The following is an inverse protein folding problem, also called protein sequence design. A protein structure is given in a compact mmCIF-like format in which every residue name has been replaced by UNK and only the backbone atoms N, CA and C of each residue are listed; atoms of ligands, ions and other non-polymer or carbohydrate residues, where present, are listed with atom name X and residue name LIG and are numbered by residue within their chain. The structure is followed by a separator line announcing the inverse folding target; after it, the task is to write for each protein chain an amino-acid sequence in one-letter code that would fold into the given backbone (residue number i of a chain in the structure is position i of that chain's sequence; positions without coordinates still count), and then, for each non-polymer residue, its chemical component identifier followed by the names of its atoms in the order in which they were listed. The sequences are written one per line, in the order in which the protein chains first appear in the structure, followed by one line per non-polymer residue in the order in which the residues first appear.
data_IF_097892765861
#
_entry.id   IF_097892765861
#
_cell.length_a   1.000
_cell.length_b   1.000
_cell.length_c   1.000
_cell.angle_alpha   90.00
_cell.angle_beta   90.00
_cell.angle_gamma   90.00
#
_symmetry.space_group_name_H-M   'P 1'
#
loop_
_entity.id
_entity.type
_entity.pdbx_description
1 polymer ?
#
# COMPACT_ATOMS: atom_id res chain seq x y z
N UNK A 1 33.80 -8.91 -15.69
CA UNK A 1 32.67 -8.45 -16.25
C UNK A 1 31.68 -9.57 -15.18
N UNK A 2 30.83 -9.14 -14.53
CA UNK A 2 29.86 -9.18 -13.51
C UNK A 2 29.31 -10.41 -13.99
N UNK A 3 28.99 -11.87 -13.72
CA UNK A 3 28.55 -12.73 -14.05
C UNK A 3 27.01 -12.80 -13.38
N UNK A 4 25.55 -12.25 -14.15
CA UNK A 4 24.48 -12.08 -13.71
C UNK A 4 23.64 -13.38 -13.97
N UNK A 5 22.78 -13.30 -13.05
CA UNK A 5 22.22 -14.46 -13.04
C UNK A 5 20.83 -14.28 -14.21
N UNK A 6 20.39 -15.68 -13.57
CA UNK A 6 18.61 -15.85 -14.13
C UNK A 6 17.30 -14.46 -13.66
N UNK A 7 17.33 -13.64 -12.79
CA UNK A 7 17.27 -13.01 -12.30
C UNK A 7 17.23 -11.88 -12.56
N UNK A 8 18.40 -11.07 -13.52
CA UNK A 8 18.88 -10.15 -13.87
C UNK A 8 18.74 -9.92 -15.35
N UNK A 9 17.68 -9.22 -16.12
CA UNK A 9 17.38 -9.36 -17.14
C UNK A 9 18.35 -8.23 -17.56
N UNK A 10 19.06 -8.52 -18.66
CA UNK A 10 19.78 -7.97 -19.77
C UNK A 10 19.18 -7.78 -21.16
N UNK A 11 19.69 -6.87 -21.79
CA UNK A 11 19.14 -6.60 -23.66
C UNK A 11 17.77 -6.09 -23.50
N UNK A 12 16.88 -6.04 -22.29
CA UNK A 12 15.55 -5.56 -22.65
C UNK A 12 15.43 -4.46 -23.34
N UNK A 13 14.49 -4.28 -24.44
CA UNK A 13 14.50 -3.21 -25.80
C UNK A 13 13.66 -2.22 -25.17
N UNK A 14 12.51 -2.59 -24.20
CA UNK A 14 11.10 -1.29 -24.30
C UNK A 14 10.64 -1.69 -23.23
N UNK A 15 9.63 -0.92 -22.66
CA UNK A 15 8.65 -0.90 -21.80
C UNK A 15 7.43 -1.88 -22.24
N UNK A 16 7.37 -2.00 -23.64
CA UNK A 16 6.20 -3.25 -23.93
C UNK A 16 6.43 -4.40 -23.54
N UNK A 17 7.90 -4.83 -23.41
CA UNK A 17 8.53 -6.12 -23.06
C UNK A 17 8.19 -6.51 -21.67
N UNK A 18 8.20 -5.81 -21.04
CA UNK A 18 7.82 -5.39 -19.60
C UNK A 18 6.14 -5.59 -19.23
N UNK A 19 5.59 -5.09 -20.15
CA UNK A 19 4.12 -5.03 -20.24
C UNK A 19 3.64 -6.40 -20.33
N UNK A 20 4.25 -6.47 -21.86
CA UNK A 20 3.76 -8.11 -22.25
C UNK A 20 3.96 -9.18 -21.20
N UNK A 21 4.88 -9.31 -20.27
CA UNK A 21 5.71 -10.44 -19.18
C UNK A 21 4.80 -9.99 -17.55
N UNK A 22 4.80 -8.74 -17.46
CA UNK A 22 3.94 -8.56 -16.23
C UNK A 22 2.40 -9.25 -16.81
N UNK A 23 1.80 -8.38 -17.77
CA UNK A 23 0.36 -9.04 -17.50
C UNK A 23 0.29 -10.61 -18.33
N UNK A 24 1.06 -11.23 -18.38
CA UNK A 24 0.81 -13.02 -18.20
C UNK A 24 0.65 -13.29 -16.78
N UNK A 25 1.08 -12.80 -16.26
CA UNK A 25 1.09 -12.89 -14.48
C UNK A 25 -0.06 -11.70 -13.61
N UNK A 26 -1.07 -11.02 -14.40
CA UNK A 26 -2.05 -10.65 -14.44
C UNK A 26 -1.50 -9.58 -13.74
N UNK A 27 -0.58 -9.13 -13.81
CA UNK A 27 -0.31 -7.76 -13.16
C UNK A 27 -0.97 -6.21 -14.13
N UNK A 28 -1.81 -5.39 -13.35
CA UNK A 28 -2.37 -4.05 -13.80
C UNK A 28 -1.53 -2.53 -13.67
N UNK A 29 -0.59 -2.71 -13.11
CA UNK A 29 0.15 -1.75 -13.03
C UNK A 29 1.46 -2.27 -12.58
N UNK A 30 2.57 -1.48 -12.96
CA UNK A 30 3.97 -1.35 -12.47
C UNK A 30 4.89 0.05 -11.94
N UNK A 31 5.12 -0.48 -11.12
CA UNK A 31 6.03 0.79 -10.23
C UNK A 31 7.63 0.36 -10.54
N UNK A 32 8.09 1.16 -11.35
CA UNK A 32 9.82 1.45 -11.88
C UNK A 32 10.51 2.50 -10.81
N UNK A 33 11.72 1.78 -10.59
CA UNK A 33 12.62 2.73 -9.87
C UNK A 33 14.11 2.41 -10.64
N UNK A 34 14.82 3.85 -11.10
CA UNK A 34 15.86 3.74 -11.34
C UNK A 34 17.01 3.54 -9.79
N UNK A 35 18.13 2.38 -9.92
CA UNK A 35 18.73 2.28 -8.96
C UNK A 35 19.84 2.46 -9.05
N UNK A 36 20.03 3.74 -8.07
CA UNK A 36 21.60 4.58 -7.81
C UNK A 36 22.93 3.91 -7.23
N UNK A 37 23.96 4.12 -7.02
CA UNK A 37 24.77 3.32 -7.12
C UNK A 37 24.60 3.53 -4.94
N UNK A 38 25.23 2.26 -4.70
CA UNK A 38 24.47 2.36 -3.21
C UNK A 38 25.49 2.75 -2.64
N UNK A 39 24.65 3.28 -1.41
CA UNK A 39 25.51 4.53 -0.41
C UNK A 39 25.89 3.56 1.28
N UNK A 40 25.76 1.94 1.18
CA UNK A 40 25.91 0.79 2.41
C UNK A 40 25.66 -0.09 2.40
N UNK A 41 25.83 -1.23 3.19
CA UNK A 41 26.15 -2.91 2.94
C UNK A 41 24.50 -3.07 3.32
N UNK A 42 23.63 -2.50 3.56
CA UNK A 42 22.75 -3.06 3.83
C UNK A 42 21.43 -3.78 3.25
N UNK A 43 22.29 -3.44 1.55
CA UNK A 43 21.03 -3.82 0.43
C UNK A 43 20.23 -3.29 0.74
N UNK A 44 19.75 -2.14 1.08
CA UNK A 44 18.04 -1.69 1.04
C UNK A 44 18.19 -0.72 -0.35
N UNK A 45 16.71 -0.73 -0.82
CA UNK A 45 16.98 0.00 -2.01
C UNK A 45 15.61 1.19 -0.84
N UNK A 46 15.98 2.31 -1.12
CA UNK A 46 14.72 4.00 -0.92
C UNK A 46 14.16 4.03 -1.91
N UNK A 47 12.65 3.40 -1.59
CA UNK A 47 11.83 3.61 -2.43
C UNK A 47 10.71 4.41 -2.35
N UNK A 48 10.65 5.33 -0.76
CA UNK A 48 9.50 6.54 -0.71
C UNK A 48 9.68 7.23 0.62
N UNK A 49 8.85 8.09 0.98
CA UNK A 49 8.98 8.90 2.08
C UNK A 49 8.43 8.12 3.23
N UNK A 50 8.06 7.18 3.03
CA UNK A 50 6.78 6.59 4.02
C UNK A 50 6.25 4.67 3.44
N UNK A 51 5.85 4.16 3.71
CA UNK A 51 5.08 3.10 3.12
C UNK A 51 3.56 3.07 2.66
N UNK A 52 3.08 4.24 3.07
CA UNK A 52 1.72 4.18 2.21
C UNK A 52 1.33 3.87 0.70
N UNK A 53 2.55 4.58 0.09
CA UNK A 53 2.09 4.88 -1.39
C UNK A 53 2.81 2.83 -2.37
N UNK A 54 3.39 2.00 -1.41
CA UNK A 54 3.78 0.92 -1.41
C UNK A 54 2.54 -0.04 -0.90
N UNK A 55 1.18 0.54 0.40
CA UNK A 55 0.23 -0.48 0.61
C UNK A 55 -1.25 0.01 -0.29
N UNK A 56 -1.00 1.07 -0.36
CA UNK A 56 -2.12 1.21 -1.62
C UNK A 56 -2.02 0.52 -2.91
N UNK A 57 -0.79 -0.34 -3.08
CA UNK A 57 -0.33 -0.83 -4.33
C UNK A 57 -0.79 -2.45 -3.94
N UNK A 58 0.37 -2.66 -2.83
CA UNK A 58 0.46 -3.85 -2.30
C UNK A 58 -0.06 -4.24 -1.52
N UNK A 59 0.01 -5.97 -1.69
CA UNK A 59 -1.10 -6.71 -0.08
C UNK A 59 0.19 -6.59 0.66
N UNK A 60 0.25 -6.02 2.00
CA UNK A 60 1.32 -5.68 2.77
C UNK A 60 0.73 -6.07 4.38
N UNK A 61 1.21 -6.42 5.27
CA UNK A 61 0.66 -6.71 6.83
C UNK A 61 2.07 -5.73 7.12
N UNK A 62 1.46 -5.49 8.40
CA UNK A 62 2.18 -4.40 9.39
C UNK A 62 3.11 -5.32 10.48
N UNK A 63 4.01 -5.27 10.75
CA UNK A 63 4.84 -6.19 12.27
C UNK A 63 5.36 -4.57 12.54
N UNK A 64 5.58 -4.94 13.76
CA UNK A 64 6.66 -4.28 14.69
C UNK A 64 7.84 -5.16 15.13
N UNK A 65 8.99 -4.81 14.50
CA UNK A 65 10.19 -5.33 14.73
C UNK A 65 10.82 -5.12 16.84
N UNK A 66 11.19 -6.42 17.12
CA UNK A 66 11.37 -5.71 18.36
C UNK A 66 13.08 -5.16 18.50
N UNK A 67 13.63 -4.45 19.25
CA UNK A 67 14.55 -2.92 19.45
C UNK A 67 15.82 -2.70 18.51
N UNK A 68 15.72 -1.60 18.04
CA UNK A 68 17.02 -1.33 17.69
C UNK A 68 18.05 -1.27 18.62
N UNK A 69 19.01 -2.24 18.53
CA UNK A 69 20.44 -2.18 19.21
C UNK A 69 21.37 -0.95 18.85
N UNK A 70 21.10 -0.41 18.05
CA UNK A 70 21.65 0.98 17.69
C UNK A 70 22.45 1.65 18.35
N UNK A 71 23.42 1.92 19.21
CA UNK A 71 24.43 2.51 19.98
C UNK A 71 25.05 3.72 19.29
N UNK A 72 25.21 3.57 17.92
CA UNK A 72 26.14 4.50 17.28
C UNK A 72 25.73 5.41 16.49
N UNK A 73 24.95 6.38 16.88
CA UNK A 73 24.25 7.68 16.43
C UNK A 73 23.68 8.42 17.03
N UNK A 74 24.47 9.71 17.40
CA UNK A 74 24.05 10.65 18.62
C UNK A 74 22.50 11.36 18.38
N UNK A 75 21.93 10.79 17.10
CA UNK A 75 20.40 11.06 17.75
C UNK A 75 19.89 9.61 16.82
N UNK A 76 19.95 7.93 17.89
CA UNK A 76 19.38 7.35 17.93
C UNK A 76 18.37 7.65 18.99
N UNK A 77 16.94 7.24 18.81
CA UNK A 77 16.10 6.88 19.91
C UNK A 77 16.30 5.67 20.03
N UNK A 78 17.19 4.92 21.24
CA UNK A 78 16.93 3.26 21.15
C UNK A 78 16.01 3.18 21.66
N UNK A 79 15.25 1.75 21.88
CA UNK A 79 13.91 1.35 22.19
C UNK A 79 12.53 1.55 21.53
N UNK A 80 12.61 2.48 20.28
CA UNK A 80 11.74 2.86 19.88
C UNK A 80 11.48 1.60 18.73
N UNK A 81 9.98 0.61 18.46
CA UNK A 81 9.70 -0.30 17.61
C UNK A 81 10.15 0.00 16.12
N UNK A 82 10.90 -0.70 15.34
CA UNK A 82 10.78 -0.40 13.78
C UNK A 82 9.30 -1.37 13.03
N UNK A 83 9.04 -0.47 12.49
CA UNK A 83 7.63 -0.73 11.90
C UNK A 83 8.22 -0.96 10.46
N UNK A 84 8.01 -2.22 9.86
CA UNK A 84 7.46 -2.57 8.80
C UNK A 84 6.50 -3.76 8.13
N UNK A 85 6.26 -3.09 6.70
CA UNK A 85 5.47 -3.44 6.04
C UNK A 85 5.73 -4.56 4.99
N UNK A 86 5.51 -6.04 5.68
CA UNK A 86 6.30 -6.95 5.07
C UNK A 86 5.44 -7.18 3.57
N UNK A 87 5.77 -7.82 2.29
CA UNK A 87 4.84 -8.35 1.58
C UNK A 87 4.22 -9.17 1.63
N UNK A 88 2.82 -9.93 1.76
CA UNK A 88 2.43 -10.93 1.88
C UNK A 88 2.67 -12.27 0.95
N UNK A 89 2.67 -11.71 -0.28
CA UNK A 89 3.15 -12.44 -1.85
C UNK A 89 4.34 -11.59 -2.40
N UNK A 90 5.31 -11.37 -2.73
CA UNK A 90 6.78 -11.25 -3.47
C UNK A 90 7.29 -12.21 -4.06
N UNK A 91 7.84 -11.88 -5.88
CA UNK A 91 7.95 -12.90 -6.62
C UNK A 91 9.11 -12.21 -7.25
N UNK A 92 10.21 -12.97 -7.62
CA UNK A 92 11.18 -12.33 -9.03
C UNK A 92 10.31 -13.06 -10.18
N UNK A 93 10.21 -12.47 -11.45
CA UNK A 93 9.77 -13.09 -12.40
C UNK A 93 11.60 -13.19 -13.14
N UNK A 94 11.89 -14.29 -13.53
CA UNK A 94 12.85 -15.01 -14.07
C UNK A 94 13.09 -14.18 -15.94
N UNK A 95 14.02 -14.38 -15.92
CA UNK A 95 13.92 -14.20 -17.76
C UNK A 95 13.42 -15.43 -18.82
N UNK A 96 13.39 -16.70 -17.83
CA UNK A 96 12.77 -17.62 -18.27
C UNK A 96 10.95 -17.86 -18.46
N UNK A 97 10.53 -16.64 -17.59
CA UNK A 97 9.41 -16.70 -17.23
C UNK A 97 9.01 -17.31 -15.96
N UNK A 98 9.75 -17.53 -15.57
CA UNK A 98 9.64 -18.52 -14.01
C UNK A 98 9.57 -17.73 -13.02
N UNK A 99 8.43 -17.47 -11.65
CA UNK A 99 8.31 -16.69 -10.59
C UNK A 99 8.83 -17.77 -9.17
N UNK A 100 9.67 -16.86 -8.49
CA UNK A 100 10.73 -17.39 -7.71
C UNK A 100 9.94 -16.24 -6.48
N UNK A 101 9.59 -17.46 -5.36
CA UNK A 101 8.99 -16.49 -3.81
C UNK A 101 9.98 -16.00 -3.11
N UNK A 102 9.50 -14.62 -2.77
CA UNK A 102 11.05 -14.40 -1.55
C UNK A 102 10.76 -14.40 -0.22
N UNK A 103 11.19 -15.06 0.75
CA UNK A 103 11.58 -15.35 1.99
C UNK A 103 10.52 -14.23 2.81
N UNK A 104 10.63 -13.05 2.63
CA UNK A 104 10.26 -11.93 3.32
C UNK A 104 10.76 -10.50 2.70
N UNK A 105 10.30 -9.92 1.51
CA UNK A 105 10.65 -8.80 1.04
C UNK A 105 9.52 -8.03 1.99
N UNK A 106 10.45 -6.96 2.24
CA UNK A 106 9.29 -5.66 3.23
C UNK A 106 10.04 -4.14 2.64
N UNK A 107 9.21 -3.35 2.84
CA UNK A 107 9.65 -1.68 3.17
C UNK A 107 9.49 -2.04 5.43
N UNK A 108 10.99 -1.04 5.44
CA UNK A 108 11.29 -0.36 6.42
C UNK A 108 11.09 0.86 6.52
N UNK A 109 10.02 1.38 7.61
CA UNK A 109 9.93 2.69 7.87
C UNK A 109 10.73 3.21 9.28
N UNK A 110 11.46 3.86 9.08
CA UNK A 110 12.40 4.71 9.42
C UNK A 110 11.71 5.61 10.62
N UNK A 111 11.23 5.57 12.14
CA UNK A 111 10.39 6.38 12.62
C UNK A 111 11.66 7.73 12.86
N UNK A 112 12.70 8.04 12.45
CA UNK A 112 13.95 9.05 12.14
C UNK A 112 13.72 9.95 10.92
N UNK A 113 13.34 9.07 10.22
CA UNK A 113 13.61 9.88 8.71
C UNK A 113 12.32 9.83 7.80
N UNK A 114 11.70 10.40 7.39
CA UNK A 114 10.35 9.88 6.27
C UNK A 114 11.11 9.15 5.05
N UNK A 115 11.31 7.98 5.44
CA UNK A 115 11.83 7.07 4.40
C UNK A 115 11.01 5.86 4.59
N UNK A 116 10.58 4.91 3.49
CA UNK A 116 10.68 3.51 3.66
C UNK A 116 11.86 3.09 2.35
N UNK A 117 11.84 2.03 3.16
CA UNK A 117 13.15 1.09 2.35
C UNK A 117 13.03 -0.17 2.03
N UNK A 118 12.88 -0.78 0.47
CA UNK A 118 12.83 -2.71 0.56
C UNK A 118 13.90 -2.74 0.75
N UNK A 119 13.80 -3.98 1.57
CA UNK A 119 15.05 -5.38 1.92
C UNK A 119 14.25 -6.69 2.15
N UNK A 120 14.94 -7.17 2.30
CA UNK A 120 14.66 -9.32 2.15
C UNK A 120 14.56 -9.50 0.64
N UNK A 121 14.89 -9.09 -0.35
CA UNK A 121 14.97 -9.63 -1.26
C UNK A 121 14.97 -11.35 -1.98
N UNK A 122 15.97 -11.64 -1.22
CA UNK A 122 16.32 -13.00 -0.68
C UNK A 122 14.80 -14.12 -1.25
N UNK A 123 15.16 -14.88 -2.22
CA UNK A 123 14.09 -16.45 -2.46
C UNK A 123 14.27 -17.27 -1.42
N UNK A 124 13.29 -18.09 -1.72
CA UNK A 124 13.10 -19.41 -0.67
C UNK A 124 14.81 -20.06 -0.73
N UNK A 125 14.99 -20.27 -2.01
CA UNK A 125 15.97 -21.36 -2.33
C UNK A 125 17.11 -20.61 -2.38
N UNK A 126 17.45 -18.55 -1.57
CA UNK A 126 18.60 -18.40 -1.29
C UNK A 126 19.39 -17.25 -2.05
N UNK A 127 18.18 -17.23 -3.18
CA UNK A 127 19.10 -16.42 -4.84
C UNK A 127 18.26 -15.30 -4.83
N UNK A 128 18.76 -14.54 -4.93
CA UNK A 128 18.60 -12.79 -5.22
C UNK A 128 19.42 -12.34 -6.86
N UNK A 129 18.71 -10.91 -7.32
CA UNK A 129 19.41 -10.79 -8.88
C UNK A 129 20.35 -10.71 -8.25
N UNK A 130 21.75 -11.09 -8.89
CA UNK A 130 23.40 -10.64 -8.82
C UNK A 130 23.79 -9.40 -9.05
N UNK A 131 22.89 -8.50 -9.79
CA UNK A 131 23.15 -7.09 -9.54
C UNK A 131 22.44 -6.02 -8.51
N UNK A 132 21.68 -6.93 -7.73
CA UNK A 132 21.61 -6.49 -6.21
C UNK A 132 22.68 -6.50 -5.08
N UNK A 133 23.64 -7.42 -5.40
CA UNK A 133 24.62 -7.96 -4.65
C UNK A 133 25.90 -6.83 -3.89
N UNK A 134 26.19 -6.59 -2.57
CA UNK A 134 27.32 -5.51 -2.19
C UNK A 134 28.21 -5.36 -3.46
N UNK A 135 28.87 -6.30 -3.63
CA UNK A 135 29.91 -6.71 -4.29
C UNK A 135 29.60 -5.59 -5.57
N UNK A 136 28.93 -6.12 -6.26
CA UNK A 136 28.29 -5.43 -7.60
C UNK A 136 27.73 -4.10 -7.61
N UNK A 137 27.13 -3.95 -6.55
CA UNK A 137 27.00 -2.43 -6.85
C UNK A 137 27.48 -1.47 -6.05
N UNK A 138 28.66 -1.72 -5.46
CA UNK A 138 30.31 -0.98 -5.36
C UNK A 138 31.20 -0.56 -6.15
N UNK A 139 31.21 -1.61 -7.46
CA UNK A 139 32.07 -2.17 -8.41
C UNK A 139 32.08 -0.73 -9.12
N UNK A 140 32.92 -0.68 -9.91
CA UNK A 140 33.10 0.17 -10.71
C UNK A 140 32.74 0.25 -12.32
N UNK A 141 32.47 -1.10 -12.49
CA UNK A 141 31.62 -2.03 -13.61
C UNK A 141 30.03 -1.57 -13.78
N UNK A 142 29.80 -0.27 -12.54
CA UNK A 142 28.31 -0.35 -12.19
C UNK A 142 27.70 -0.27 -13.34
N UNK A 143 26.37 -1.07 -13.85
CA UNK A 143 25.81 -0.60 -15.09
C UNK A 143 24.15 0.18 -14.49
N UNK A 144 23.80 0.74 -15.40
CA UNK A 144 22.07 1.38 -15.10
C UNK A 144 21.51 -0.36 -14.60
N UNK A 145 20.73 0.46 -13.73
CA UNK A 145 19.80 -1.09 -12.55
C UNK A 145 18.18 -0.19 -12.97
N UNK A 146 17.24 -0.86 -12.86
CA UNK A 146 15.81 -0.57 -12.93
C UNK A 146 15.33 -1.87 -11.89
N UNK A 147 14.53 -0.99 -10.96
CA UNK A 147 13.53 -2.70 -10.23
C UNK A 147 11.93 -1.96 -10.36
N UNK A 148 11.69 -3.28 -11.57
CA UNK A 148 10.64 -2.98 -11.47
C UNK A 148 9.23 -4.06 -10.68
N UNK A 149 8.44 -3.56 -9.88
CA UNK A 149 7.69 -4.17 -9.29
C UNK A 149 6.22 -4.11 -9.95
N UNK A 150 5.61 -4.97 -10.52
CA UNK A 150 4.36 -5.20 -11.41
C UNK A 150 3.18 -5.85 -9.58
N UNK A 151 2.20 -5.49 -9.85
CA UNK A 151 0.88 -5.61 -8.90
C UNK A 151 -0.19 -6.15 -9.75
N UNK A 152 -0.44 -7.11 -9.20
CA UNK A 152 -2.02 -7.80 -9.76
C UNK A 152 -2.76 -7.28 -9.18
N UNK A 153 -4.25 -7.40 -9.32
CA UNK A 153 -5.67 -6.67 -8.80
C UNK A 153 -5.56 -7.27 -7.03
N UNK A 154 -4.86 -8.01 -6.68
CA UNK A 154 -5.18 -8.72 -5.07
C UNK A 154 -3.62 -8.19 -4.65
N UNK A 155 -3.02 -7.31 -5.40
CA UNK A 155 -1.72 -6.66 -4.60
C UNK A 155 -0.37 -7.56 -4.34
N UNK A 156 -0.50 -8.82 -5.15
CA UNK A 156 1.06 -9.60 -5.07
C UNK A 156 1.60 -8.69 -5.81
N UNK A 157 2.71 -9.17 -5.33
CA UNK A 157 4.16 -7.95 -6.35
C UNK A 157 4.98 -9.20 -7.22
N UNK A 158 5.14 -8.75 -8.31
CA UNK A 158 6.02 -9.62 -8.95
C UNK A 158 6.76 -8.35 -9.73
N UNK A 159 8.33 -8.60 -9.59
CA UNK A 159 9.27 -7.53 -9.45
C UNK A 159 10.10 -8.36 -10.58
N UNK A 160 10.71 -7.02 -11.44
CA UNK A 160 12.20 -7.58 -12.72
C UNK A 160 12.97 -6.79 -12.33
N UNK A 161 13.96 -7.36 -12.10
CA UNK A 161 15.90 -6.51 -12.62
C UNK A 161 16.08 -6.30 -13.66
N UNK A 162 15.94 -5.17 -14.24
CA UNK A 162 16.98 -5.02 -15.60
C UNK A 162 18.22 -4.51 -15.22
N UNK A 163 19.19 -4.42 -16.40
CA UNK A 163 20.50 -4.00 -16.02
C UNK A 163 20.80 -4.15 -17.35
N UNK A 164 21.25 -3.01 -17.51
CA UNK A 164 21.86 -2.18 -18.84
C UNK A 164 20.53 -2.46 -19.89
N UNK A 165 19.10 -1.86 -19.60
CA UNK A 165 18.37 -1.77 -20.41
C UNK A 165 18.82 -0.87 -22.02
N UNK A 166 18.36 -1.30 -22.62
CA UNK A 166 18.42 -0.42 -23.89
C UNK A 166 17.78 0.96 -23.64
N UNK A 167 18.54 1.97 -24.89
CA UNK A 167 18.93 3.15 -24.85
C UNK A 167 17.04 3.44 -24.92
N UNK A 168 16.15 2.88 -26.06
CA UNK A 168 15.06 2.89 -26.16
C UNK A 168 14.32 3.11 -24.79
N UNK A 169 14.44 1.85 -23.74
CA UNK A 169 13.29 1.84 -22.62
C UNK A 169 13.93 2.97 -21.88
N UNK A 170 15.25 3.09 -21.48
CA UNK A 170 15.87 4.42 -20.76
C UNK A 170 15.26 5.55 -21.16
N UNK A 171 14.68 5.78 -22.15
CA UNK A 171 14.02 7.38 -23.23
C UNK A 171 12.97 6.99 -22.24
N UNK A 172 11.87 5.89 -22.57
CA UNK A 172 10.38 5.47 -22.25
C UNK A 172 10.18 5.94 -21.14
N UNK A 173 11.25 5.65 -19.98
CA UNK A 173 11.26 5.28 -18.39
C UNK A 173 11.20 7.51 -18.29
N UNK A 174 11.71 8.10 -18.65
CA UNK A 174 12.35 9.43 -18.39
C UNK A 174 10.59 9.97 -18.70
N UNK A 175 9.98 10.02 -19.58
CA UNK A 175 8.58 10.29 -19.94
C UNK A 175 7.50 9.83 -19.50
N UNK A 176 7.90 8.31 -18.54
CA UNK A 176 6.57 7.75 -17.79
C UNK A 176 6.05 9.03 -16.71
N UNK A 177 5.00 8.79 -15.92
CA UNK A 177 4.07 9.51 -15.18
C UNK A 177 4.87 9.40 -13.89
N UNK A 178 5.08 10.27 -12.80
CA UNK A 178 5.28 9.75 -11.71
C UNK A 178 3.99 9.04 -10.67
N UNK A 179 4.50 8.20 -10.15
CA UNK A 179 3.49 7.57 -8.97
C UNK A 179 3.30 8.21 -8.17
N UNK A 180 2.12 8.68 -8.01
CA UNK A 180 1.26 9.45 -6.45
C UNK A 180 2.19 10.74 -6.42
N UNK A 181 2.76 11.19 -5.13
CA UNK A 181 3.04 12.03 -4.70
C UNK A 181 4.88 11.49 -4.39
N UNK A 182 5.27 10.88 -5.24
CA UNK A 182 6.99 10.09 -5.34
C UNK A 182 7.22 10.81 -6.20
N UNK A 183 8.19 11.34 -5.90
CA UNK A 183 9.59 11.90 -6.46
C UNK A 183 10.38 11.65 -7.97
N UNK A 184 10.44 9.54 -7.80
CA UNK A 184 11.65 8.88 -7.51
C UNK A 184 10.91 7.72 -8.62
N UNK A 185 9.80 7.24 -7.80
CA UNK A 185 8.91 6.38 -8.94
C UNK A 185 8.10 6.32 -9.93
N UNK A 186 8.17 5.64 -10.80
CA UNK A 186 7.28 6.25 -12.15
C UNK A 186 6.65 4.79 -12.09
N UNK A 187 5.66 5.19 -12.93
CA UNK A 187 3.89 4.29 -12.90
C UNK A 187 4.85 3.63 -14.36
N UNK A 188 4.04 2.56 -14.68
CA UNK A 188 3.74 2.14 -15.92
C UNK A 188 2.38 1.28 -15.88
N UNK A 189 1.66 1.86 -16.97
CA UNK A 189 0.17 1.16 -17.00
C UNK A 189 0.44 -0.20 -17.45
N UNK A 190 0.14 -1.22 -17.50
CA UNK A 190 0.17 -3.09 -17.98
C UNK A 190 -1.25 -2.93 -19.07
N UNK A 191 -2.65 -2.86 -18.67
CA UNK A 191 -3.40 -3.20 -19.46
C UNK A 191 -3.71 -1.60 -19.70
N UNK A 192 -3.36 -1.02 -21.29
CA UNK A 192 -3.75 0.44 -21.70
C UNK A 192 -5.35 0.38 -22.20
N UNK A 193 -6.23 -0.48 -21.31
CA UNK A 193 -7.74 -0.76 -21.63
C UNK A 193 -8.32 -0.12 -20.56
N UNK A 194 -7.47 -0.56 -19.33
CA UNK A 194 -7.94 -0.04 -17.90
C UNK A 194 -7.84 1.38 -17.09
N UNK A 195 -8.50 2.52 -17.57
CA UNK A 195 -8.60 3.63 -17.25
C UNK A 195 -8.68 3.07 -15.76
N UNK A 196 -7.45 3.36 -14.75
CA UNK A 196 -8.13 2.79 -13.39
C UNK A 196 -8.76 3.17 -12.37
N UNK A 197 -8.96 3.00 -11.00
CA UNK A 197 -10.12 2.65 -10.45
C UNK A 197 -10.81 4.20 -10.27
N UNK A 198 -9.45 5.09 -9.98
CA UNK A 198 -9.57 6.18 -9.79
C UNK A 198 -9.68 7.72 -10.90
N UNK A 199 -9.71 7.01 -11.69
CA UNK A 199 -10.10 7.85 -13.24
C UNK A 199 -11.51 7.40 -13.74
N UNK A 200 -12.15 6.25 -13.29
CA UNK A 200 -13.29 5.98 -13.71
C UNK A 200 -14.10 6.82 -12.38
N UNK A 201 -13.66 6.62 -11.16
CA UNK A 201 -14.24 7.25 -10.21
C UNK A 201 -13.93 8.71 -10.51
N UNK A 202 -12.84 9.40 -10.43
CA UNK A 202 -12.87 10.96 -11.21
C UNK A 202 -13.98 11.61 -12.31
N UNK A 203 -14.20 10.11 -13.15
CA UNK A 203 -14.89 10.92 -14.07
C UNK A 203 -16.44 10.67 -13.33
N UNK A 204 -16.93 9.68 -13.00
CA UNK A 204 -17.98 9.90 -11.98
C UNK A 204 -18.23 11.16 -11.03
N UNK A 205 -17.49 11.38 -9.96
CA UNK A 205 -17.24 12.32 -9.50
C UNK A 205 -17.99 13.97 -9.92
N UNK A 206 -16.68 13.43 -11.40
CA UNK A 206 -17.27 14.94 -12.35
C UNK A 206 -18.20 15.45 -12.76
N UNK A 207 -18.92 14.59 -13.17
CA UNK A 207 -19.89 13.86 -14.01
C UNK A 207 -21.08 14.04 -13.36
N UNK A 208 -21.27 13.10 -12.05
CA UNK A 208 -22.18 13.49 -11.62
C UNK A 208 -22.66 14.13 -9.81
N UNK A 209 -21.15 14.58 -9.36
CA UNK A 209 -21.56 14.92 -8.02
C UNK A 209 -20.77 16.71 -8.53
N UNK A 210 -19.44 17.15 -8.89
CA UNK A 210 -19.27 18.20 -9.29
C UNK A 210 -20.16 19.17 -9.42
N UNK A 211 -19.95 20.81 -8.59
CA UNK A 211 -20.96 21.58 -9.05
C UNK A 211 -22.69 21.36 -8.71
N UNK A 212 -22.75 20.31 -8.21
CA UNK A 212 -24.03 19.83 -8.01
C UNK A 212 -24.95 20.23 -6.74
N UNK A 213 -26.17 20.80 -6.67
CA UNK A 213 -26.41 20.57 -5.46
C UNK A 213 -27.57 19.50 -5.21
N UNK A 214 -26.96 18.19 -4.60
CA UNK A 214 -28.19 16.90 -4.29
C UNK A 214 -29.20 17.01 -3.15
N UNK A 215 -30.43 16.51 -3.83
CA UNK A 215 -30.85 16.57 -2.67
C UNK A 215 -30.61 15.01 -2.04
N UNK A 216 -31.16 14.89 -0.31
CA UNK A 216 -31.00 13.79 0.86
C UNK A 216 -31.84 12.54 0.17
N UNK A 217 -30.93 11.37 -0.72
CA UNK A 217 -31.47 10.27 -1.01
C UNK A 217 -30.68 8.92 -0.67
N UNK A 218 -30.94 7.68 -0.94
CA UNK A 218 -30.10 6.75 -1.11
C UNK A 218 -30.91 5.93 -2.16
N UNK A 219 -30.06 4.78 -2.37
CA UNK A 219 -30.10 3.06 -2.98
C UNK A 219 -31.29 2.50 -1.71
N UNK A 220 -32.18 1.91 -1.88
CA UNK A 220 -32.20 0.72 -0.88
C UNK A 220 -31.82 -0.66 -1.16
N UNK A 221 -32.02 -1.72 -0.97
CA UNK A 221 -31.01 -3.29 -1.14
C UNK A 221 -31.40 -3.40 -2.52
N UNK A 222 -32.38 -3.03 -3.33
CA UNK A 222 -33.18 -3.97 -4.66
C UNK A 222 -32.46 -2.62 -5.58
N UNK A 223 -32.24 -1.43 -5.42
CA UNK A 223 -31.71 -0.47 -6.03
C UNK A 223 -32.47 0.37 -6.44
N UNK A 224 -33.66 0.45 -5.65
CA UNK A 224 -34.93 1.99 -5.98
C UNK A 224 -34.20 3.17 -4.99
N UNK A 225 -34.56 4.12 -5.42
CA UNK A 225 -33.51 5.62 -4.87
C UNK A 225 -35.31 5.84 -4.25
N UNK A 226 -34.62 6.01 -2.67
CA UNK A 226 -35.49 6.43 -1.45
C UNK A 226 -35.22 7.93 -0.76
N UNK A 227 -36.17 8.22 -0.51
CA UNK A 227 -35.70 9.56 0.38
C UNK A 227 -34.86 9.42 1.70
N UNK A 228 -33.87 10.59 2.15
CA UNK A 228 -33.08 10.37 3.10
C UNK A 228 -32.58 11.34 3.88
N UNK A 229 -33.05 11.49 4.99
CA UNK A 229 -32.66 12.68 5.92
C UNK A 229 -31.85 12.92 7.24
N UNK A 230 -31.67 11.96 7.89
CA UNK A 230 -30.85 11.30 8.59
C UNK A 230 -29.08 12.22 9.12
N UNK A 231 -28.38 12.02 10.11
CA UNK A 231 -27.12 12.64 10.19
C UNK A 231 -26.11 12.49 9.10
N UNK A 232 -25.96 10.69 8.53
CA UNK A 232 -25.66 10.14 7.47
C UNK A 232 -25.94 10.87 6.44
N UNK A 233 -26.90 11.39 5.73
CA UNK A 233 -27.60 11.88 4.57
C UNK A 233 -26.47 12.24 3.36
N UNK A 234 -25.66 12.74 3.70
CA UNK A 234 -24.64 13.43 2.84
C UNK A 234 -23.43 12.34 2.36
N UNK A 235 -23.19 11.28 3.69
CA UNK A 235 -22.75 9.95 2.50
C UNK A 235 -23.32 9.17 1.65
N UNK A 236 -24.59 8.75 2.22
CA UNK A 236 -25.61 8.11 1.56
C UNK A 236 -25.79 8.67 0.27
N UNK A 237 -25.95 10.04 0.32
CA UNK A 237 -26.54 10.31 -1.16
C UNK A 237 -25.11 10.56 -1.88
N UNK A 238 -24.12 10.72 -1.70
CA UNK A 238 -22.72 10.78 -2.03
C UNK A 238 -22.60 8.82 -3.01
N UNK A 239 -22.71 8.00 -2.02
CA UNK A 239 -22.88 6.51 -2.66
C UNK A 239 -24.09 6.41 -4.00
N UNK A 240 -25.37 6.52 -3.83
CA UNK A 240 -26.52 7.05 -4.84
C UNK A 240 -25.82 7.77 -6.08
N UNK A 241 -25.19 9.11 -5.52
CA UNK A 241 -24.91 9.56 -6.75
C UNK A 241 -23.64 9.37 -7.98
N UNK A 242 -22.91 8.09 -7.29
CA UNK A 242 -21.89 7.15 -7.87
C UNK A 242 -22.52 6.08 -7.91
N UNK A 243 -23.86 5.55 -8.31
CA UNK A 243 -24.37 4.39 -8.11
C UNK A 243 -24.09 3.47 -7.53
N UNK A 244 -23.98 3.45 -6.35
CA UNK A 244 -23.38 2.64 -5.27
C UNK A 244 -24.53 2.12 -4.44
N UNK A 245 -24.95 0.67 -4.52
CA UNK A 245 -26.32 0.30 -4.37
C UNK A 245 -25.51 -0.28 -2.61
N UNK A 246 -26.22 -0.32 -1.73
CA UNK A 246 -25.94 -0.55 -0.51
C UNK A 246 -25.63 -2.35 -0.16
N UNK A 247 -24.45 -2.49 0.59
CA UNK A 247 -23.65 -4.25 -0.01
C UNK A 247 -23.15 -4.08 1.95
N UNK A 248 -23.07 -5.43 2.02
CA UNK A 248 -22.10 -5.56 3.80
C UNK A 248 -20.98 -5.97 3.18
N UNK A 249 -20.11 -5.45 2.21
CA UNK A 249 -18.67 -6.64 1.73
C UNK A 249 -17.89 -5.21 2.66
N UNK A 250 -16.56 -6.10 2.90
CA UNK A 250 -15.52 -4.91 3.24
C UNK A 250 -14.36 -5.37 2.31
N UNK A 251 -14.79 -4.82 1.16
CA UNK A 251 -14.08 -4.27 -0.06
C UNK A 251 -14.92 -2.81 -0.60
N UNK A 252 -13.52 -2.20 -0.71
CA UNK A 252 -13.99 -0.44 -0.59
C UNK A 252 -14.75 -0.34 -1.57
N UNK A 253 -15.83 0.76 -1.12
CA UNK A 253 -16.97 1.19 -1.89
C UNK A 253 -17.45 1.07 -3.95
N UNK A 254 -16.46 1.66 -4.18
CA UNK A 254 -16.32 1.64 -5.35
C UNK A 254 -14.75 1.11 -5.99
N UNK A 255 -15.02 0.49 -7.05
CA UNK A 255 -13.51 0.26 -7.37
C UNK A 255 -12.44 -0.17 -6.61
N UNK A 256 -12.84 -0.94 -5.37
CA UNK A 256 -11.79 -1.07 -4.55
C UNK A 256 -11.40 -0.07 -3.53
N UNK A 257 -11.83 1.39 -3.98
CA UNK A 257 -11.88 2.92 -3.26
C UNK A 257 -13.09 3.15 -2.05
N UNK A 258 -12.34 3.16 -0.88
CA UNK A 258 -13.42 4.03 0.10
C UNK A 258 -13.76 5.02 0.10
N UNK A 259 -15.19 5.44 -0.22
CA UNK A 259 -15.49 7.06 -0.32
C UNK A 259 -16.16 7.09 1.40
N UNK A 260 -15.37 8.45 1.00
CA UNK A 260 -15.82 8.92 2.59
C UNK A 260 -16.39 10.87 2.46
N UNK A 261 -17.80 10.98 2.45
CA UNK A 261 -17.90 12.19 3.08
C UNK A 261 -18.04 12.64 4.18
N UNK A 262 -17.55 14.31 4.50
CA UNK A 262 -17.45 14.28 5.57
C UNK A 262 -17.68 16.27 6.19
N UNK A 263 -18.26 16.38 6.47
CA UNK A 263 -18.41 18.15 7.31
C UNK A 263 -17.71 18.36 8.41
N UNK A 264 -17.33 18.16 9.36
CA UNK A 264 -16.82 17.71 10.96
C UNK A 264 -15.07 17.68 10.07
N UNK A 265 -14.21 18.09 11.11
CA UNK A 265 -13.25 17.90 11.10
C UNK A 265 -12.33 16.42 11.67
N UNK A 266 -13.04 15.93 12.24
CA UNK A 266 -12.85 14.66 12.61
C UNK A 266 -13.77 13.26 11.43
N UNK A 267 -12.89 12.40 11.04
CA UNK A 267 -13.68 11.73 9.81
C UNK A 267 -13.31 10.41 10.48
N UNK A 268 -14.54 9.43 10.56
CA UNK A 268 -14.25 7.91 10.66
C UNK A 268 -13.67 7.49 9.52
N UNK A 269 -12.87 6.85 9.97
CA UNK A 269 -12.06 5.79 8.88
C UNK A 269 -12.49 5.02 8.74
N UNK A 270 -12.90 3.41 9.80
CA UNK A 270 -13.31 2.32 9.93
C UNK A 270 -13.61 2.04 11.03
N UNK A 271 -14.87 0.97 11.15
CA UNK A 271 -14.99 0.45 12.64
C UNK A 271 -14.86 -1.18 13.05
N UNK A 272 -14.08 -1.37 13.76
CA UNK A 272 -13.87 -2.16 14.49
C UNK A 272 -13.98 -3.09 15.59
N UNK A 273 -14.23 -4.05 15.28
CA UNK A 273 -14.04 -4.43 16.83
C UNK A 273 -13.20 -5.16 18.02
N UNK A 274 -12.91 -4.94 19.36
CA UNK A 274 -11.77 -5.70 19.65
C UNK A 274 -11.56 -7.12 19.76
N UNK A 275 -10.66 -7.44 19.44
CA UNK A 275 -10.46 -8.60 18.71
C UNK A 275 -9.68 -10.03 20.06
N UNK A 276 -9.58 -9.11 21.28
CA UNK A 276 -8.94 -9.72 22.47
C UNK A 276 -9.60 -8.86 23.98
N UNK A 277 -8.91 -9.91 25.18
CA UNK A 277 -9.25 -8.94 26.34
C UNK A 277 -10.64 -9.04 26.70
N UNK A 278 -11.13 -8.47 27.67
CA UNK A 278 -12.59 -8.43 28.64
C UNK A 278 -14.06 -8.71 27.36
N UNK A 279 -13.38 -7.60 26.55
CA UNK A 279 -14.39 -7.21 25.44
C UNK A 279 -14.95 -8.23 24.20
N UNK A 280 -14.15 -9.03 24.01
CA UNK A 280 -14.26 -10.51 23.22
C UNK A 280 -14.73 -11.64 24.14
N UNK A 281 -14.16 -11.79 25.39
CA UNK A 281 -14.64 -12.90 26.48
C UNK A 281 -15.66 -12.85 27.33
N UNK A 282 -15.96 -11.59 27.28
CA UNK A 282 -17.40 -11.13 28.24
C UNK A 282 -17.90 -10.08 27.69
N UNK A 283 -18.36 -9.81 26.87
CA UNK A 283 -18.62 -8.34 26.66
C UNK A 283 -20.08 -7.77 27.84
N UNK A 284 -20.72 -8.63 28.38
CA UNK A 284 -21.31 -7.87 29.70
C UNK A 284 -20.89 -7.59 30.39
N UNK A 285 -19.73 -8.32 30.71
CA UNK A 285 -18.80 -7.69 31.99
C UNK A 285 -18.57 -6.63 31.59
N UNK A 286 -17.12 -6.72 30.88
CA UNK A 286 -16.78 -5.42 29.96
C UNK A 286 -18.26 -4.61 30.00
N UNK A 287 -19.09 -4.28 29.55
CA UNK A 287 -20.16 -2.89 29.36
C UNK A 287 -19.87 -2.73 31.16
N UNK A 288 -20.37 -3.67 32.44
CA UNK A 288 -20.50 -3.42 33.32
C UNK A 288 -19.27 -2.78 33.94
N UNK A 289 -17.99 -3.17 33.92
CA UNK A 289 -16.54 -2.78 33.84
C UNK A 289 -16.32 -1.30 33.69
N UNK A 290 -16.79 -0.81 32.53
CA UNK A 290 -16.10 0.15 32.00
C UNK A 290 -17.05 0.97 31.18
N UNK A 291 -18.13 0.39 31.25
CA UNK A 291 -19.48 1.69 31.14
C UNK A 291 -20.14 2.48 31.58
N UNK A 292 -21.44 2.85 31.61
CA UNK A 292 -22.14 3.60 32.81
C UNK A 292 -23.73 3.27 31.96
N UNK A 293 -24.64 3.12 32.95
CA UNK A 293 -26.01 2.83 32.95
C UNK A 293 -26.41 4.94 32.25
N UNK A 294 -27.45 4.72 31.34
CA UNK A 294 -27.98 5.85 31.37
C UNK A 294 -29.44 5.30 30.55
N UNK A 295 -30.39 5.45 31.07
CA UNK A 295 -31.71 4.61 31.00
C UNK A 295 -31.32 3.48 31.23
N UNK A 296 -32.45 2.58 30.83
CA UNK A 296 -32.32 1.11 30.86
C UNK A 296 -30.71 0.71 30.25
N UNK A 297 -30.26 1.11 29.66
CA UNK A 297 -29.37 0.94 28.38
C UNK A 297 -27.84 0.79 29.59
N UNK A 298 -26.88 0.15 29.18
CA UNK A 298 -25.41 0.46 28.88
C UNK A 298 -24.98 1.17 28.30
N UNK A 299 -24.31 2.46 28.84
CA UNK A 299 -23.49 3.13 27.46
C UNK A 299 -21.75 2.95 27.51
N UNK A 300 -20.92 3.13 26.22
CA UNK A 300 -19.23 3.27 26.86
C UNK A 300 -19.43 4.35 25.75
N UNK A 301 -19.09 5.66 25.81
CA UNK A 301 -18.51 6.87 25.30
C UNK A 301 -17.37 7.89 25.62
N UNK A 302 -16.65 7.95 24.42
CA UNK A 302 -15.24 8.32 24.78
C UNK A 302 -14.45 8.63 24.31
N UNK A 303 -13.46 9.45 23.65
CA UNK A 303 -11.96 9.19 22.83
C UNK A 303 -10.79 8.97 23.65
N UNK A 304 -10.55 7.22 23.35
CA UNK A 304 -9.70 6.70 23.94
C UNK A 304 -8.63 6.30 22.79
N UNK A 305 -7.16 6.47 23.43
CA UNK A 305 -5.88 6.80 22.62
C UNK A 305 -4.98 5.63 23.05
N UNK A 306 -4.61 5.19 22.48
CA UNK A 306 -3.52 3.95 22.94
C UNK A 306 -2.46 4.59 23.61
N UNK A 307 -2.17 4.03 24.50
CA UNK A 307 -1.09 4.84 26.01
C UNK A 307 -1.60 5.97 26.54
N UNK A 308 -2.68 6.25 26.61
CA UNK A 308 -3.09 7.19 27.24
C UNK A 308 -4.34 7.14 27.89
N UNK A 309 -4.38 6.71 29.22
CA UNK A 309 -5.47 6.25 30.19
C UNK A 309 -6.57 7.53 29.94
N UNK A 310 -8.14 7.22 29.53
CA UNK A 310 -8.92 7.83 29.22
C UNK A 310 -9.58 8.14 30.84
N UNK A 311 -9.95 9.25 31.56
CA UNK A 311 -10.01 9.80 32.73
C UNK A 311 -11.40 8.94 33.22
N UNK A 312 -12.50 8.64 32.12
CA UNK A 312 -13.85 8.56 32.57
C UNK A 312 -13.93 6.50 32.61
N UNK A 313 -12.82 5.90 31.87
CA UNK A 313 -13.67 4.33 31.83
C UNK A 313 -12.24 4.23 31.81
N UNK A 314 -11.07 4.56 32.60
CA UNK A 314 -9.69 4.25 32.92
C UNK A 314 -8.74 3.12 31.69
N UNK A 315 -9.44 3.24 30.80
CA UNK A 315 -8.70 2.17 29.52
C UNK A 315 -7.62 2.86 28.62
N UNK A 316 -6.87 2.42 27.93
CA UNK A 316 -5.79 3.02 27.23
C UNK A 316 -5.45 2.60 26.36
#
# INVERSE_FOLDING_TARGET
MAIFNHLDYQGLISSKEIVSRLSEHGCDLALIKKLPKNANDKNQVYFHHDASLLNSVFDMSFSERVESTSQTKRASAPGKPITQAVFNEFYWLSSDGTLHKTKKCKAIVYHQYPEARLSGFQTEQGEMPQSMSVEFTKSEDLLPRYLVIGATQKGIAIAMMLVDPAEEFRNEFIDLPLFGSSKICKRLSINELDISGSEKLRKILTDSVAGKTLKGCRFDKTGETIPFTSTQVHGYTLEHACGIIPNADQDGDIFGIELKCFTTKKLSLITTEPDGGLYKEDFAEFMKTYGYLKGDDYRLTGLHRVNNTNSKTNLT
#
